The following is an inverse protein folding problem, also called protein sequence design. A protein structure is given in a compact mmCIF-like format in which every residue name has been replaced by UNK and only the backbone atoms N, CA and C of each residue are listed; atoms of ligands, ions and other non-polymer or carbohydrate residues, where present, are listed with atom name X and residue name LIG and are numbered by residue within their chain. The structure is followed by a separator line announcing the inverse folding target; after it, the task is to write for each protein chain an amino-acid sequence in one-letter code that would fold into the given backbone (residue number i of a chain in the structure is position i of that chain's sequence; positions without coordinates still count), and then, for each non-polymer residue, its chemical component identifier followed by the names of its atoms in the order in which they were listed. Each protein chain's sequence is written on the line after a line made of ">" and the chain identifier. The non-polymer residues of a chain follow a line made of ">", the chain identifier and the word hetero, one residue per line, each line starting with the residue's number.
data_IF_076319194512
#
_entry.id   IF_076319194512
#
_cell.length_a   1.000
_cell.length_b   1.000
_cell.length_c   1.000
_cell.angle_alpha   90.00
_cell.angle_beta   90.00
_cell.angle_gamma   90.00
#
_symmetry.space_group_name_H-M   'P 1'
#
loop_
_entity.id
_entity.type
_entity.pdbx_description
1 polymer ?
#
# COMPACT_ATOMS: atom_id res chain seq x y z
N UNK A 1 12.31 -16.60 -18.89
CA UNK A 1 11.59 -15.96 -17.79
C UNK A 1 12.51 -15.38 -16.59
N UNK A 2 13.00 -13.73 -15.99
CA UNK A 2 13.48 -13.62 -15.22
C UNK A 2 12.65 -13.78 -13.91
N UNK A 3 13.01 -14.87 -13.15
CA UNK A 3 12.45 -14.98 -11.96
C UNK A 3 12.77 -13.59 -10.34
N UNK A 4 12.14 -13.43 -9.85
CA UNK A 4 12.16 -12.24 -8.71
C UNK A 4 13.48 -12.97 -7.74
N UNK A 5 14.61 -12.22 -7.35
CA UNK A 5 15.38 -12.66 -5.92
C UNK A 5 14.83 -12.09 -5.17
N UNK A 6 13.87 -12.90 -4.34
CA UNK A 6 13.94 -12.34 -2.53
C UNK A 6 14.57 -13.00 -1.44
N UNK A 7 15.42 -12.26 -0.81
CA UNK A 7 16.24 -13.02 0.30
C UNK A 7 15.28 -13.37 1.08
N UNK A 8 15.87 -14.55 1.46
CA UNK A 8 15.31 -15.22 2.98
C UNK A 8 14.73 -14.37 3.97
N UNK A 9 15.11 -13.59 4.11
CA UNK A 9 14.21 -12.54 5.93
C UNK A 9 13.02 -11.67 4.77
N UNK A 10 13.19 -11.55 3.65
CA UNK A 10 12.12 -10.85 3.00
C UNK A 10 11.29 -11.71 2.88
N UNK A 11 11.63 -12.89 2.46
CA UNK A 11 10.46 -14.47 2.61
C UNK A 11 9.67 -14.39 3.67
N UNK A 12 10.45 -14.83 4.48
CA UNK A 12 9.66 -14.74 6.39
C UNK A 12 9.15 -13.72 6.38
N UNK A 13 9.13 -12.57 6.10
CA UNK A 13 8.39 -10.93 6.37
C UNK A 13 7.30 -11.30 5.54
N UNK A 14 7.38 -11.30 4.18
CA UNK A 14 5.86 -11.71 3.15
C UNK A 14 5.15 -13.22 3.81
N UNK A 15 5.86 -14.51 4.22
CA UNK A 15 4.51 -15.52 4.61
C UNK A 15 4.00 -14.94 5.95
N UNK A 16 4.52 -13.95 6.86
CA UNK A 16 3.66 -13.49 8.38
C UNK A 16 3.25 -12.53 7.45
N UNK A 17 3.09 -11.76 6.80
CA UNK A 17 2.13 -10.85 6.26
C UNK A 17 1.02 -11.74 5.76
N UNK A 18 1.04 -12.48 4.21
CA UNK A 18 0.20 -12.92 3.78
C UNK A 18 -0.69 -13.83 4.73
N UNK A 19 -0.34 -14.63 6.01
CA UNK A 19 -0.86 -15.48 6.67
C UNK A 19 -1.54 -14.25 7.78
N UNK A 20 -1.48 -13.61 8.22
CA UNK A 20 -2.40 -11.96 8.80
C UNK A 20 -3.52 -11.78 7.45
N UNK A 21 -3.26 -11.85 6.24
CA UNK A 21 -4.46 -11.76 5.84
C UNK A 21 -5.04 -13.36 4.86
N UNK A 22 -4.83 -14.12 6.07
CA UNK A 22 -5.36 -15.40 5.50
C UNK A 22 -5.05 -15.71 3.95
N UNK A 23 -4.02 -15.38 3.30
CA UNK A 23 -3.74 -15.41 1.70
C UNK A 23 -2.48 -16.34 1.29
N UNK A 24 -1.96 -16.81 0.33
CA UNK A 24 -1.31 -17.25 0.08
C UNK A 24 0.10 -15.69 -0.24
N UNK A 25 1.24 -16.11 -0.57
CA UNK A 25 2.21 -15.26 -0.91
C UNK A 25 2.11 -14.87 -2.09
N UNK A 26 1.70 -15.54 -3.21
CA UNK A 26 1.93 -15.40 -4.38
C UNK A 26 0.22 -14.80 -4.42
N UNK A 27 -0.63 -15.03 -3.70
CA UNK A 27 -2.19 -14.09 -4.48
C UNK A 27 -1.79 -12.52 -3.13
N UNK A 28 -1.14 -12.35 -1.97
CA UNK A 28 -0.64 -11.23 -1.64
C UNK A 28 0.40 -10.36 -2.37
N UNK A 29 1.26 -10.55 -2.99
CA UNK A 29 1.95 -10.26 -3.92
C UNK A 29 1.53 -10.03 -5.18
N UNK A 30 0.13 -10.69 -5.68
CA UNK A 30 -0.37 -10.32 -7.21
C UNK A 30 -1.02 -9.11 -6.61
N UNK A 31 -2.23 -9.05 -5.93
CA UNK A 31 -2.79 -8.14 -5.44
C UNK A 31 -2.27 -6.53 -5.24
N UNK A 32 -0.62 -6.96 -4.38
CA UNK A 32 -0.01 -5.90 -3.96
C UNK A 32 0.83 -5.38 -5.39
N UNK A 33 0.87 -5.73 -6.29
CA UNK A 33 1.36 -5.23 -7.86
C UNK A 33 0.07 -4.97 -8.52
N UNK A 34 -0.93 -5.53 -8.60
CA UNK A 34 -2.03 -4.83 -8.98
C UNK A 34 -2.53 -3.35 -8.33
N UNK A 35 -2.54 -2.96 -7.20
CA UNK A 35 -2.42 -1.78 -6.20
C UNK A 35 -1.82 -1.18 -6.57
N UNK A 36 -0.40 -1.15 -6.69
CA UNK A 36 0.96 -0.64 -7.23
C UNK A 36 0.52 -0.04 -8.82
N UNK A 37 0.03 -0.59 -9.59
CA UNK A 37 -0.41 -0.49 -10.56
C UNK A 37 -1.24 0.25 -10.99
N UNK A 38 -2.90 0.03 -10.54
CA UNK A 38 -3.36 0.93 -10.55
C UNK A 38 -3.36 2.50 -10.36
N UNK A 39 -2.57 2.40 -8.98
CA UNK A 39 -1.59 3.99 -8.13
C UNK A 39 -0.99 4.60 -9.44
N UNK A 40 -0.08 3.94 -10.15
CA UNK A 40 0.41 4.34 -10.78
C UNK A 40 -0.15 4.95 -12.42
N UNK A 41 -0.59 3.95 -12.79
CA UNK A 41 -1.70 4.29 -13.45
C UNK A 41 -3.26 5.72 -13.36
N UNK A 42 -3.23 5.73 -12.14
CA UNK A 42 -4.19 6.97 -11.53
C UNK A 42 -3.56 8.35 -11.21
N UNK A 43 -2.27 8.19 -10.89
CA UNK A 43 -0.91 9.31 -10.97
C UNK A 43 -0.82 9.80 -12.72
N UNK A 44 -1.11 8.50 -13.48
CA UNK A 44 -0.58 9.68 -14.65
C UNK A 44 -2.02 10.27 -15.15
N UNK A 45 -3.47 9.76 -14.75
CA UNK A 45 -4.45 9.84 -15.57
C UNK A 45 -5.06 11.26 -14.80
N UNK A 46 -4.39 11.39 -12.97
CA UNK A 46 -5.16 12.76 -12.50
C UNK A 46 -3.59 13.94 -12.62
N UNK A 47 -2.64 13.42 -12.66
CA UNK A 47 -1.50 14.17 -12.56
C UNK A 47 -1.01 13.89 -11.27
N UNK A 48 0.42 13.98 -11.11
CA UNK A 48 0.93 13.95 -9.84
C UNK A 48 0.59 14.63 -8.89
N UNK A 49 0.56 16.15 -9.19
CA UNK A 49 -0.19 17.01 -8.55
C UNK A 49 -1.34 16.76 -7.23
N UNK A 50 -2.30 16.42 -8.24
CA UNK A 50 -3.58 16.28 -7.39
C UNK A 50 -3.91 15.06 -7.00
N UNK A 51 -3.06 13.62 -7.17
CA UNK A 51 -2.82 12.45 -6.59
C UNK A 51 -2.16 12.49 -5.26
N UNK A 52 -1.16 13.67 -5.00
CA UNK A 52 -0.64 13.96 -4.52
C UNK A 52 -0.92 14.69 -2.97
N UNK A 53 -2.02 15.50 -3.47
CA UNK A 53 -2.95 16.34 -2.15
C UNK A 53 -4.15 15.25 -2.08
N UNK A 54 -4.53 14.63 -2.75
CA UNK A 54 -5.52 13.13 -2.27
C UNK A 54 -5.09 12.28 -1.21
N UNK A 55 -4.46 11.69 -1.47
CA UNK A 55 -3.24 10.98 0.02
C UNK A 55 -3.00 11.70 0.87
N UNK A 56 -2.34 13.04 1.22
CA UNK A 56 -2.93 13.87 1.97
C UNK A 56 -4.39 14.28 2.80
N UNK A 57 -4.76 14.18 2.16
CA UNK A 57 -6.06 14.56 2.34
C UNK A 57 -6.94 13.02 3.54
N UNK A 58 -6.69 12.08 2.86
CA UNK A 58 -7.00 11.15 3.24
C UNK A 58 -6.45 10.39 4.19
N UNK A 59 -5.32 10.79 4.45
CA UNK A 59 -4.63 10.64 5.69
C UNK A 59 -4.58 11.23 6.92
N UNK A 60 -5.68 12.75 6.78
CA UNK A 60 -6.45 13.72 7.70
C UNK A 60 -7.42 13.19 7.93
N UNK A 61 -8.14 12.30 7.20
CA UNK A 61 -9.34 11.96 7.76
C UNK A 61 -9.37 10.86 8.44
N UNK A 62 -8.37 10.15 8.32
CA UNK A 62 -7.93 8.96 9.50
C UNK A 62 -7.73 9.63 10.57
N UNK A 63 -6.90 10.05 10.71
CA UNK A 63 -6.28 10.84 11.63
C UNK A 63 -6.42 12.10 12.65
N UNK A 64 -7.89 12.67 12.53
CA UNK A 64 -8.50 13.55 12.93
C UNK A 64 -9.36 13.08 14.00
N UNK A 65 -9.38 12.39 15.04
CA UNK A 65 -10.05 11.89 16.26
C UNK A 65 -9.52 12.30 17.25
N UNK A 66 -8.04 12.90 17.30
CA UNK A 66 -7.49 12.56 18.50
C UNK A 66 -6.25 14.24 18.91
N UNK A 67 -7.17 15.14 18.76
CA UNK A 67 -6.44 16.43 19.86
C UNK A 67 -7.85 16.71 20.34
N UNK A 68 -7.26 17.09 21.70
CA UNK A 68 -7.88 17.14 22.59
C UNK A 68 -8.16 18.71 22.65
N UNK A 69 -9.46 19.35 23.18
CA UNK A 69 -9.81 20.76 24.24
C UNK A 69 -8.89 21.44 24.24
N UNK A 70 -9.37 22.45 23.76
CA UNK A 70 -8.47 23.90 23.73
C UNK A 70 -9.81 24.98 24.27
N UNK A 71 -10.10 24.77 25.41
CA UNK A 71 -11.25 25.49 26.84
C UNK A 71 -11.00 24.84 28.14
#
# INVERSE_FOLDING_TARGET
>A
MAGIKINETRMAALQNIAAKHNMSVSEWLTNTIDLCIAEEQLRDIVGESLWKSQKLTTRTEKGSDHACADR
#
